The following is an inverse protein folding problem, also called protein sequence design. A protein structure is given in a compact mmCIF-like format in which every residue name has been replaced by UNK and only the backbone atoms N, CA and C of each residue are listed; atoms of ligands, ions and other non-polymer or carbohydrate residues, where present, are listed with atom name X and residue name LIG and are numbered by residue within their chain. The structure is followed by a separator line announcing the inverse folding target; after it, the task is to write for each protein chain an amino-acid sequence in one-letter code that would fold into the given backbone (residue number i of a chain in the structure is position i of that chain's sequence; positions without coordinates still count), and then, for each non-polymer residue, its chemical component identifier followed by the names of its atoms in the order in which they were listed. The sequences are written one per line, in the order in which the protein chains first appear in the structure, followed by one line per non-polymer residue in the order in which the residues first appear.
data_IF_440097828308
#
_entry.id   IF_440097828308
#
_cell.length_a   1.000
_cell.length_b   1.000
_cell.length_c   1.000
_cell.angle_alpha   90.00
_cell.angle_beta   90.00
_cell.angle_gamma   90.00
#
_symmetry.space_group_name_H-M   'P 1'
#
loop_
_entity.id
_entity.type
_entity.pdbx_description
1 polymer ?
#
# COMPACT_ATOMS: atom_id res chain seq x y z
N UNK A 1 -23.05 10.55 -9.65
CA UNK A 1 -22.62 10.70 -8.37
C UNK A 1 -21.03 11.57 -8.41
N UNK A 2 -21.50 12.63 -7.45
CA UNK A 2 -20.20 13.37 -7.31
C UNK A 2 -19.92 12.80 -5.63
N UNK A 3 -18.85 13.23 -5.25
CA UNK A 3 -18.18 12.93 -3.86
C UNK A 3 -18.88 14.30 -3.22
N UNK A 4 -19.76 13.82 -2.39
CA UNK A 4 -20.01 15.34 -1.70
C UNK A 4 -19.93 14.28 -0.01
N UNK A 5 -19.23 15.52 0.36
CA UNK A 5 -18.77 15.62 1.65
C UNK A 5 -19.88 15.83 2.97
N UNK A 6 -20.43 15.57 3.90
CA UNK A 6 -21.66 15.82 4.47
C UNK A 6 -20.95 16.87 5.46
N UNK A 7 -19.45 16.63 5.98
CA UNK A 7 -18.93 16.74 7.06
C UNK A 7 -17.44 17.31 6.90
N UNK A 8 -17.02 19.00 6.79
CA UNK A 8 -15.65 19.20 6.54
C UNK A 8 -14.63 19.29 8.12
N UNK A 9 -14.26 18.99 8.62
CA UNK A 9 -13.26 18.55 9.68
C UNK A 9 -12.04 19.58 9.18
N UNK A 10 -12.52 20.85 9.90
CA UNK A 10 -10.89 21.97 9.47
C UNK A 10 -10.43 22.30 10.53
N UNK A 11 -8.86 21.58 11.20
CA UNK A 11 -8.43 22.10 12.37
C UNK A 11 -7.52 23.48 11.90
N UNK A 12 -7.84 24.18 13.13
CA UNK A 12 -7.31 25.97 13.38
C UNK A 12 -5.66 25.31 13.49
N UNK A 13 -5.16 25.11 13.26
CA UNK A 13 -3.49 24.74 13.94
C UNK A 13 -3.18 26.47 13.34
N UNK A 14 -2.38 26.85 15.01
CA UNK A 14 -1.65 27.88 15.22
C UNK A 14 -0.65 28.05 14.15
N UNK A 15 -0.45 28.55 13.11
CA UNK A 15 0.38 29.27 12.44
C UNK A 15 1.96 28.69 12.87
N UNK A 16 2.34 27.75 11.74
CA UNK A 16 4.09 27.27 11.66
C UNK A 16 4.58 26.79 12.59
N UNK A 17 3.37 25.51 13.64
CA UNK A 17 3.75 24.66 14.08
C UNK A 17 5.05 23.98 13.18
N UNK A 18 6.49 23.68 13.40
CA UNK A 18 7.30 23.07 12.64
C UNK A 18 7.35 21.32 13.58
N UNK A 19 7.14 20.52 12.55
CA UNK A 19 7.07 19.60 12.51
C UNK A 19 8.35 18.91 12.87
N UNK A 20 9.51 18.55 13.90
CA UNK A 20 10.45 17.98 13.70
C UNK A 20 10.85 16.45 13.26
N UNK A 21 9.65 15.88 12.70
CA UNK A 21 9.70 14.64 12.69
C UNK A 21 10.00 14.66 10.76
N UNK A 22 11.70 14.18 10.75
CA UNK A 22 11.78 14.10 9.13
C UNK A 22 11.01 13.17 7.94
N UNK A 23 10.01 12.60 8.43
CA UNK A 23 9.04 11.91 7.81
C UNK A 23 7.53 12.39 7.42
N UNK A 24 7.28 13.79 8.05
CA UNK A 24 6.25 14.54 7.68
C UNK A 24 5.98 15.56 7.69
N UNK A 25 5.63 15.96 6.14
CA UNK A 25 4.86 16.97 5.55
C UNK A 25 5.43 18.45 5.34
N UNK A 26 5.17 19.48 5.01
CA UNK A 26 5.13 20.53 4.24
C UNK A 26 5.00 21.57 6.20
N UNK A 27 6.42 22.80 6.35
CA UNK A 27 5.76 23.54 6.99
C UNK A 27 4.20 24.29 7.23
N UNK A 28 4.12 24.04 8.74
CA UNK A 28 2.60 24.19 9.31
C UNK A 28 1.71 22.97 9.29
N UNK A 29 2.29 21.60 9.06
CA UNK A 29 1.31 20.77 9.03
C UNK A 29 1.39 20.08 11.02
N UNK A 30 0.22 19.66 10.97
CA UNK A 30 -0.35 18.77 12.41
C UNK A 30 -0.36 17.21 12.03
N UNK A 31 -0.15 16.63 12.90
CA UNK A 31 -0.27 15.35 12.74
C UNK A 31 -1.44 14.74 13.72
N UNK A 32 -2.27 14.75 12.33
CA UNK A 32 -3.76 14.28 12.83
C UNK A 32 -4.08 12.61 12.05
N UNK A 33 -3.33 11.88 12.20
CA UNK A 33 -3.59 10.82 11.52
C UNK A 33 -4.49 10.50 10.08
N UNK A 34 -4.61 11.47 9.76
CA UNK A 34 -6.19 11.82 8.91
C UNK A 34 -5.72 10.82 7.99
N UNK A 35 -5.11 10.51 7.24
CA UNK A 35 -4.88 9.54 6.31
C UNK A 35 -5.10 7.89 6.87
N UNK A 36 -5.21 7.52 7.89
CA UNK A 36 -5.56 6.44 8.97
C UNK A 36 -7.03 6.64 8.71
N UNK A 37 -7.86 7.30 9.24
CA UNK A 37 -8.82 7.65 9.09
C UNK A 37 -9.68 7.42 8.36
N UNK A 38 -9.22 8.36 7.35
CA UNK A 38 -9.99 8.74 5.90
C UNK A 38 -9.85 6.82 5.71
N UNK A 39 -8.80 6.19 5.22
CA UNK A 39 -8.84 4.41 4.80
C UNK A 39 -9.57 3.91 5.62
N UNK A 40 -9.81 3.73 7.00
CA UNK A 40 -10.66 3.11 8.08
C UNK A 40 -12.32 3.53 7.57
N UNK A 41 -12.75 4.27 7.46
CA UNK A 41 -13.57 5.02 6.92
C UNK A 41 -14.09 4.59 5.70
N UNK A 42 -13.71 4.78 5.00
CA UNK A 42 -13.49 4.08 3.24
C UNK A 42 -14.19 2.61 3.66
N UNK A 43 -13.24 2.02 4.21
CA UNK A 43 -13.60 0.77 4.54
C UNK A 43 -14.73 0.30 5.37
N UNK A 44 -15.10 1.18 6.48
CA UNK A 44 -16.56 0.85 7.46
C UNK A 44 -17.33 1.49 6.55
N UNK A 45 -17.47 2.12 5.68
CA UNK A 45 -18.54 2.88 4.78
C UNK A 45 -18.87 1.73 3.76
N UNK A 46 -18.16 0.58 3.22
CA UNK A 46 -18.24 -0.02 2.39
C UNK A 46 -18.74 -1.53 2.89
N UNK A 47 -18.72 -1.57 4.28
CA UNK A 47 -19.15 -2.66 5.24
C UNK A 47 -17.87 -3.59 4.84
N UNK A 48 -16.43 -3.47 4.87
CA UNK A 48 -15.62 -4.26 4.97
C UNK A 48 -14.73 -3.63 5.84
N UNK A 49 -14.25 -4.78 6.88
CA UNK A 49 -13.06 -4.45 8.06
C UNK A 49 -11.85 -4.19 7.45
N UNK A 50 -11.56 -2.87 8.12
CA UNK A 50 -10.49 -2.31 7.97
C UNK A 50 -9.11 -3.12 8.15
N UNK A 51 -8.25 -2.75 7.30
CA UNK A 51 -6.98 -3.41 7.84
C UNK A 51 -6.59 -3.76 9.23
N UNK A 52 -5.53 -4.76 9.84
CA UNK A 52 -4.86 -4.85 10.93
C UNK A 52 -3.99 -3.58 11.19
N UNK A 53 -4.18 -3.01 12.33
CA UNK A 53 -3.42 -1.97 13.19
C UNK A 53 -1.95 -2.69 13.68
N UNK A 54 -1.19 -2.04 13.33
CA UNK A 54 0.31 -3.00 13.95
C UNK A 54 1.13 -1.68 14.53
N UNK A 55 1.20 -1.62 15.74
CA UNK A 55 1.38 -0.48 16.50
C UNK A 55 2.76 -0.64 16.90
N UNK A 56 3.82 -2.05 16.60
CA UNK A 56 4.77 -2.30 17.55
C UNK A 56 5.95 -2.61 16.58
N UNK A 57 5.06 -3.60 15.58
CA UNK A 57 6.35 -3.86 14.54
C UNK A 57 5.12 -4.47 13.07
N UNK A 58 5.57 -4.53 12.46
CA UNK A 58 5.71 -5.09 10.66
C UNK A 58 4.89 -6.32 10.48
N UNK A 59 5.25 -7.05 11.34
CA UNK A 59 5.10 -8.27 11.59
C UNK A 59 3.56 -8.70 13.09
N UNK A 60 3.32 -7.88 13.63
CA UNK A 60 2.80 -7.66 14.24
C UNK A 60 0.93 -8.31 14.21
N UNK A 61 0.46 -9.85 14.98
CA UNK A 61 -0.48 -10.45 14.12
C UNK A 61 0.07 -11.39 13.20
N UNK A 62 1.42 -11.66 12.46
CA UNK A 62 1.63 -12.82 11.71
C UNK A 62 2.50 -13.67 12.29
N UNK A 63 2.14 -14.71 11.58
CA UNK A 63 3.08 -16.06 12.59
C UNK A 63 4.14 -15.88 11.45
N UNK A 64 5.29 -16.56 12.04
CA UNK A 64 6.67 -16.39 10.98
C UNK A 64 6.75 -17.98 9.92
N UNK A 65 5.54 -18.72 9.68
CA UNK A 65 5.45 -19.24 8.37
C UNK A 65 4.25 -18.63 7.92
N UNK A 66 4.02 -17.58 7.70
CA UNK A 66 2.91 -16.58 6.85
C UNK A 66 3.61 -15.59 5.56
N UNK A 67 3.00 -16.16 4.59
CA UNK A 67 3.89 -16.03 3.15
C UNK A 67 3.16 -14.54 3.00
N UNK A 68 3.73 -13.62 2.66
CA UNK A 68 3.48 -12.20 2.65
C UNK A 68 3.23 -11.81 1.01
N UNK A 69 2.09 -11.14 1.04
CA UNK A 69 1.47 -11.05 -0.13
C UNK A 69 1.91 -10.08 -1.05
N UNK A 70 3.01 -9.91 -2.08
CA UNK A 70 3.26 -8.63 -2.81
C UNK A 70 2.44 -8.70 -4.01
N UNK A 71 2.21 -7.44 -4.31
CA UNK A 71 1.22 -6.87 -5.07
C UNK A 71 2.06 -5.70 -6.56
N UNK A 72 2.31 -6.53 -7.70
CA UNK A 72 3.05 -5.40 -8.33
C UNK A 72 1.87 -4.91 -9.72
N UNK A 73 2.02 -3.65 -9.66
CA UNK A 73 1.14 -2.94 -10.53
C UNK A 73 1.46 -2.95 -11.34
N UNK A 74 0.88 -3.58 -12.62
CA UNK A 74 1.16 -3.59 -13.89
C UNK A 74 1.03 -2.03 -14.49
N UNK A 75 2.44 -1.55 -14.58
CA UNK A 75 2.55 -0.20 -15.47
C UNK A 75 3.35 -0.53 -16.86
N UNK A 76 2.97 0.09 -18.01
CA UNK A 76 3.10 0.20 -19.12
C UNK A 76 4.66 0.57 -19.97
N UNK A 77 5.29 1.12 -18.41
CA UNK A 77 6.38 1.86 -18.47
C UNK A 77 7.19 0.73 -18.32
N UNK A 78 7.10 -0.42 -17.46
CA UNK A 78 8.10 -1.41 -17.29
C UNK A 78 8.14 -2.33 -19.36
N UNK A 79 9.62 -2.56 -19.19
CA UNK A 79 10.26 -3.46 -20.06
C UNK A 79 10.06 -4.74 -19.98
N UNK A 80 10.01 -5.07 -20.95
CA UNK A 80 10.48 -6.61 -20.93
C UNK A 80 11.69 -6.92 -19.95
N UNK A 81 12.36 -6.45 -20.35
CA UNK A 81 14.06 -6.67 -19.58
C UNK A 81 13.41 -6.35 -18.09
N UNK A 82 12.90 -5.59 -17.42
CA UNK A 82 12.87 -4.87 -16.37
C UNK A 82 11.66 -6.06 -15.50
N UNK A 83 10.79 -6.69 -16.10
CA UNK A 83 10.26 -7.49 -15.70
C UNK A 83 10.89 -8.94 -15.38
N UNK A 84 11.92 -8.90 -16.45
CA UNK A 84 13.04 -10.39 -16.74
C UNK A 84 13.44 -9.94 -15.09
N UNK A 85 13.91 -8.81 -14.64
CA UNK A 85 14.63 -8.66 -13.70
C UNK A 85 13.92 -8.64 -12.49
N UNK A 86 13.01 -8.10 -12.47
CA UNK A 86 11.45 -8.11 -11.41
C UNK A 86 11.80 -9.78 -11.08
N UNK A 87 10.91 -10.99 -11.31
CA UNK A 87 10.53 -12.26 -11.71
C UNK A 87 12.24 -12.83 -10.89
N UNK A 88 13.23 -12.27 -11.72
CA UNK A 88 14.60 -13.02 -10.76
C UNK A 88 14.87 -12.47 -9.79
N UNK A 89 14.39 -11.58 -8.85
CA UNK A 89 14.88 -10.78 -7.54
C UNK A 89 13.49 -11.81 -6.43
N UNK A 90 12.58 -11.74 -7.30
CA UNK A 90 11.60 -12.81 -7.21
C UNK A 90 11.72 -14.24 -6.59
N UNK A 91 12.37 -14.65 -7.63
CA UNK A 91 12.57 -16.22 -7.31
C UNK A 91 13.89 -16.51 -6.83
N UNK A 92 15.06 -15.25 -6.50
CA UNK A 92 16.32 -15.94 -6.25
C UNK A 92 15.55 -15.43 -4.26
N UNK A 93 14.75 -14.17 -3.77
CA UNK A 93 14.43 -14.48 -2.21
C UNK A 93 13.78 -15.57 -2.43
N UNK A 94 12.77 -15.97 -3.10
CA UNK A 94 11.91 -17.34 -2.64
C UNK A 94 12.53 -18.41 -2.57
N UNK A 95 13.92 -18.96 -3.45
CA UNK A 95 14.74 -20.01 -3.49
C UNK A 95 15.47 -20.06 -2.08
N UNK A 96 16.31 -18.48 -2.30
CA UNK A 96 16.74 -18.68 -0.83
C UNK A 96 16.42 -19.17 0.75
N UNK A 97 15.38 -18.85 0.90
CA UNK A 97 13.98 -18.81 1.77
C UNK A 97 13.69 -20.80 1.77
N UNK A 98 13.41 -21.14 0.76
CA UNK A 98 13.22 -22.18 0.66
C UNK A 98 14.71 -23.49 0.78
N UNK A 99 14.92 -23.35 0.54
CA UNK A 99 17.03 -23.84 0.41
C UNK A 99 17.14 -23.81 2.15
N UNK A 100 16.92 -22.72 2.42
CA UNK A 100 17.61 -22.78 4.54
C UNK A 100 16.52 -23.40 4.92
N UNK A 101 14.91 -23.34 5.05
CA UNK A 101 14.11 -23.94 5.25
C UNK A 101 14.02 -25.69 5.32
N UNK A 102 14.56 -26.66 3.90
CA UNK A 102 14.97 -27.75 3.86
C UNK A 102 15.86 -28.28 4.64
N UNK A 103 17.15 -27.19 4.56
CA UNK A 103 18.55 -27.65 5.48
C UNK A 103 18.74 -27.61 6.87
N UNK A 104 17.29 -27.39 7.48
CA UNK A 104 17.04 -27.27 8.80
C UNK A 104 18.30 -26.54 9.68
N UNK A 105 18.73 -25.82 8.85
CA UNK A 105 19.80 -24.71 9.14
C UNK A 105 19.29 -23.51 10.43
N UNK A 106 19.30 -24.21 11.94
CA UNK A 106 19.29 -23.38 12.76
C UNK A 106 19.90 -22.29 13.17
N UNK A 107 21.36 -22.06 12.51
CA UNK A 107 22.45 -20.92 12.63
C UNK A 107 21.68 -19.95 12.48
N UNK A 108 21.81 -19.13 13.50
CA UNK A 108 20.94 -17.84 14.06
C UNK A 108 21.83 -16.65 13.33
N UNK A 109 22.51 -16.68 12.50
CA UNK A 109 23.38 -15.91 11.54
C UNK A 109 23.25 -15.66 10.38
N UNK A 110 22.13 -16.55 9.50
CA UNK A 110 21.39 -16.52 8.10
C UNK A 110 20.14 -15.96 8.82
N UNK A 111 20.09 -14.91 7.95
CA UNK A 111 18.87 -13.94 7.87
C UNK A 111 17.66 -15.34 7.12
N UNK A 112 16.61 -15.99 8.42
CA UNK A 112 15.27 -15.91 7.22
C UNK A 112 14.69 -15.53 7.03
N UNK A 113 14.31 -14.91 5.75
CA UNK A 113 13.16 -14.23 4.68
C UNK A 113 11.58 -15.40 5.19
N UNK A 114 10.43 -14.41 5.41
CA UNK A 114 9.41 -14.84 4.71
C UNK A 114 9.37 -15.13 3.35
N UNK A 115 8.76 -16.26 2.85
CA UNK A 115 8.00 -16.48 1.47
C UNK A 115 7.39 -15.48 1.12
N UNK A 116 7.22 -15.15 -0.30
CA UNK A 116 6.52 -14.06 -0.51
C UNK A 116 5.91 -14.32 -2.15
N UNK A 117 4.17 -14.42 -1.82
CA UNK A 117 3.65 -14.93 -3.19
C UNK A 117 3.42 -13.03 -3.91
N UNK A 118 3.75 -13.26 -4.85
CA UNK A 118 3.78 -12.02 -5.64
C UNK A 118 2.50 -11.87 -6.98
N UNK A 119 1.92 -11.16 -6.95
CA UNK A 119 0.81 -11.09 -8.21
C UNK A 119 0.85 -9.76 -8.72
N UNK A 120 0.82 -10.25 -10.59
CA UNK A 120 0.93 -8.78 -10.81
C UNK A 120 -0.58 -8.38 -11.00
N UNK A 121 -0.65 -6.99 -10.23
CA UNK A 121 -2.15 -6.45 -10.72
C UNK A 121 -2.45 -5.14 -11.98
N UNK A 122 -3.45 -6.09 -12.48
CA UNK A 122 -3.76 -5.41 -13.95
C UNK A 122 -5.47 -4.77 -13.44
N UNK A 123 -5.47 -3.58 -12.87
CA UNK A 123 -6.73 -2.84 -12.48
C UNK A 123 -8.03 -3.31 -13.49
N UNK A 124 -7.87 -3.01 -14.50
CA UNK A 124 -8.83 -3.50 -15.42
C UNK A 124 -9.66 -4.40 -15.66
N UNK A 125 -8.60 -5.66 -14.59
CA UNK A 125 -8.97 -6.98 -13.96
C UNK A 125 -9.61 -7.68 -13.11
N UNK A 126 -9.76 -6.16 -12.12
CA UNK A 126 -10.19 -6.23 -10.37
C UNK A 126 -11.42 -6.53 -10.54
N UNK A 127 -12.53 -7.60 -10.61
CA UNK A 127 -14.16 -7.31 -10.47
C UNK A 127 -14.89 -7.57 -9.68
N UNK A 128 -15.60 -7.58 -9.10
CA UNK A 128 -16.59 -7.83 -7.73
C UNK A 128 -16.67 -9.16 -7.74
N UNK A 129 -16.72 -9.53 -6.38
CA UNK A 129 -17.00 -10.72 -5.46
C UNK A 129 -18.22 -11.43 -6.26
N UNK A 130 -18.95 -12.31 -6.57
CA UNK A 130 -19.72 -12.90 -6.46
C UNK A 130 -20.57 -12.90 -4.74
N UNK A 131 -21.66 -12.21 -5.01
CA UNK A 131 -22.07 -12.00 -3.59
C UNK A 131 -22.40 -13.37 -2.85
N UNK A 132 -21.34 -13.69 -2.21
CA UNK A 132 -21.31 -14.14 -0.84
C UNK A 132 -22.26 -13.69 0.08
N UNK A 133 -23.02 -14.40 0.70
CA UNK A 133 -23.91 -13.65 2.02
C UNK A 133 -23.02 -12.81 3.33
N UNK A 134 -23.11 -11.52 3.15
CA UNK A 134 -22.51 -10.81 3.88
C UNK A 134 -22.65 -11.38 5.67
N UNK A 135 -21.68 -11.88 6.32
CA UNK A 135 -21.69 -12.53 7.92
C UNK A 135 -21.06 -11.60 8.46
N UNK A 136 -21.53 -10.25 8.24
CA UNK A 136 -21.02 -8.89 9.45
C UNK A 136 -22.20 -8.48 10.45
N UNK A 137 -21.77 -8.94 11.50
CA UNK A 137 -22.94 -8.40 12.87
C UNK A 137 -22.55 -6.76 13.25
N UNK A 138 -23.75 -6.14 12.84
CA UNK A 138 -23.66 -4.74 13.07
C UNK A 138 -22.86 -4.52 14.73
N UNK A 139 -21.58 -3.30 14.47
CA UNK A 139 -21.24 -3.01 15.79
C UNK A 139 -22.02 -1.64 16.50
N UNK A 140 -22.15 -1.21 17.44
CA UNK A 140 -23.23 -0.64 18.04
C UNK A 140 -23.07 0.80 17.90
N UNK A 141 -21.99 1.24 17.78
CA UNK A 141 -21.03 2.90 17.17
C UNK A 141 -22.17 2.77 15.67
N UNK A 142 -22.40 2.57 15.11
CA UNK A 142 -23.17 2.57 13.36
C UNK A 142 -24.96 2.29 13.78
N UNK A 143 -25.52 3.07 14.20
CA UNK A 143 -26.68 2.82 14.69
C UNK A 143 -27.57 3.27 13.38
N UNK A 144 -27.00 4.42 12.21
CA UNK A 144 -27.73 4.20 11.21
C UNK A 144 -27.18 3.16 10.15
N UNK A 145 -28.27 2.40 9.80
CA UNK A 145 -28.28 1.60 8.77
C UNK A 145 -28.28 2.39 7.62
N UNK A 146 -27.16 2.37 6.22
CA UNK A 146 -26.47 2.85 5.39
C UNK A 146 -28.20 3.05 4.38
N UNK A 147 -28.63 4.28 4.61
CA UNK A 147 -30.13 4.58 3.78
C UNK A 147 -29.79 3.68 2.00
N UNK A 148 -28.64 3.34 1.72
CA UNK A 148 -28.58 2.82 0.57
C UNK A 148 -28.17 1.36 0.41
N UNK A 149 -28.37 0.67 -0.61
CA UNK A 149 -28.26 -0.98 -1.36
C UNK A 149 -26.81 -0.60 -1.24
N UNK A 150 -25.68 -1.58 -0.25
CA UNK A 150 -24.36 -1.44 -0.60
C UNK A 150 -23.95 -2.56 -2.13
N UNK A 151 -24.48 -1.91 -3.34
CA UNK A 151 -23.99 -2.73 -4.72
C UNK A 151 -22.56 -2.95 -4.85
N UNK A 152 -22.09 -4.48 -4.70
CA UNK A 152 -20.81 -4.48 -4.70
C UNK A 152 -20.30 -4.11 -6.10
N UNK A 153 -19.16 -3.81 -5.96
CA UNK A 153 -18.72 -2.54 -6.88
C UNK A 153 -16.92 -2.87 -7.24
N UNK A 154 -16.22 -2.61 -8.46
CA UNK A 154 -15.09 -3.14 -8.59
C UNK A 154 -13.80 -2.17 -7.74
N UNK A 155 -14.66 -1.17 -6.94
CA UNK A 155 -13.70 -0.23 -5.83
C UNK A 155 -13.72 -1.19 -4.56
N UNK A 156 -14.92 -1.43 -4.92
CA UNK A 156 -15.04 -2.38 -3.20
C UNK A 156 -14.17 -3.87 -3.48
N UNK A 157 -14.41 -4.20 -4.40
CA UNK A 157 -13.15 -5.44 -4.33
C UNK A 157 -11.62 -4.83 -4.37
N UNK A 158 -11.26 -3.79 -4.99
CA UNK A 158 -10.32 -3.20 -4.95
C UNK A 158 -9.97 -2.81 -3.16
N UNK A 159 -10.42 -2.16 -2.18
CA UNK A 159 -10.48 -2.39 -1.08
C UNK A 159 -10.22 -3.45 0.28
N UNK A 160 -11.31 -4.48 -0.84
CA UNK A 160 -10.78 -6.10 -0.19
C UNK A 160 -9.30 -6.49 -0.64
N UNK A 161 -9.30 -6.59 -1.60
CA UNK A 161 -7.74 -6.89 -2.15
C UNK A 161 -6.86 -5.87 -1.00
N UNK A 162 -6.70 -4.71 -1.26
CA UNK A 162 -5.75 -3.75 -0.54
C UNK A 162 -5.70 -3.98 1.10
N UNK A 163 -6.58 -4.30 1.45
CA UNK A 163 -6.41 -4.58 3.25
C UNK A 163 -5.57 -6.12 3.05
N UNK A 164 -5.02 -6.53 2.32
CA UNK A 164 -4.14 -7.80 2.89
C UNK A 164 -3.16 -7.73 1.76
N UNK A 165 -2.71 -6.73 1.21
CA UNK A 165 -1.03 -5.96 0.70
C UNK A 165 -0.51 -5.89 1.99
N UNK A 166 0.69 -6.75 1.75
CA UNK A 166 1.98 -6.76 2.89
C UNK A 166 3.15 -5.90 1.71
N UNK A 167 3.02 -6.30 0.40
CA UNK A 167 4.14 -5.24 -0.13
C UNK A 167 3.37 -4.50 -1.53
N UNK A 168 3.11 -3.83 -1.84
CA UNK A 168 2.98 -2.62 -2.96
C UNK A 168 3.81 -2.07 -3.80
N UNK A 169 3.96 -2.47 -5.13
CA UNK A 169 5.20 -2.46 -5.94
C UNK A 169 4.60 -1.64 -6.98
N UNK A 170 5.21 -0.42 -7.60
CA UNK A 170 4.79 0.49 -8.53
C UNK A 170 5.55 1.03 -8.77
N UNK A 171 5.28 1.59 -10.44
CA UNK A 171 6.22 2.03 -11.28
C UNK A 171 6.54 3.49 -11.32
N UNK A 172 6.86 4.20 -12.29
CA UNK A 172 6.42 5.59 -12.17
C UNK A 172 5.58 5.90 -12.91
N UNK A 173 4.90 7.46 -12.39
CA UNK A 173 3.34 7.76 -13.29
C UNK A 173 2.54 6.83 -13.46
N UNK A 174 2.57 6.07 -12.37
CA UNK A 174 0.92 4.49 -12.07
C UNK A 174 0.21 5.89 -11.65
N UNK A 175 0.46 7.20 -11.24
CA UNK A 175 -1.05 7.44 -10.59
C UNK A 175 -1.76 7.09 -9.94
N UNK A 176 -1.71 6.03 -9.21
CA UNK A 176 -2.31 4.68 -8.84
C UNK A 176 -2.10 5.32 -7.31
N UNK A 177 -2.59 6.03 -6.34
CA UNK A 177 -2.56 6.23 -5.22
C UNK A 177 -2.76 6.15 -4.15
N UNK A 178 -2.80 4.02 -3.94
CA UNK A 178 -3.26 3.60 -3.27
C UNK A 178 -2.70 2.81 -2.12
N UNK A 179 -1.63 3.27 -1.77
CA UNK A 179 -1.07 3.45 -0.69
C UNK A 179 -1.38 3.88 0.43
N UNK A 180 -2.42 4.66 0.88
CA UNK A 180 -3.53 5.20 1.49
C UNK A 180 -4.26 3.81 2.33
N UNK A 181 -4.28 2.97 1.14
CA UNK A 181 -5.56 1.60 1.66
C UNK A 181 -5.17 0.41 1.95
N UNK A 182 -3.44 0.61 2.25
CA UNK A 182 -2.78 -0.49 2.71
C UNK A 182 -2.99 -1.08 4.48
N UNK A 183 -2.75 -2.10 4.72
CA UNK A 183 -2.14 -2.25 6.26
C UNK A 183 -1.35 -1.50 6.61
N UNK A 184 -1.54 -1.34 8.02
CA UNK A 184 -0.21 -0.73 8.60
C UNK A 184 0.73 -1.81 8.68
N UNK A 185 2.29 -1.07 8.78
CA UNK A 185 3.35 -1.98 8.46
C UNK A 185 3.68 -2.56 6.85
N UNK A 186 2.73 -2.42 6.31
CA UNK A 186 2.99 -2.55 4.50
C UNK A 186 3.62 -1.59 3.89
N UNK A 187 4.97 -2.36 3.05
CA UNK A 187 5.92 -1.64 2.16
C UNK A 187 5.54 -1.13 0.94
N UNK A 188 5.46 0.02 0.83
CA UNK A 188 5.34 0.64 -0.65
C UNK A 188 6.92 0.56 -1.38
N UNK A 189 6.99 -0.42 -2.55
CA UNK A 189 8.03 -0.11 -3.51
C UNK A 189 7.75 0.70 -4.22
N UNK A 190 8.85 1.78 -4.62
CA UNK A 190 8.06 2.43 -5.84
C UNK A 190 9.80 2.47 -6.74
N UNK A 191 9.62 1.32 -7.83
CA UNK A 191 10.86 1.13 -8.44
C UNK A 191 11.07 2.47 -9.82
N UNK A 192 10.79 3.95 -9.21
CA UNK A 192 11.29 4.91 -10.37
C UNK A 192 11.47 4.62 -11.72
N UNK A 193 12.28 5.44 -12.05
CA UNK A 193 12.72 5.37 -13.78
C UNK A 193 14.04 5.95 -13.99
N UNK A 194 14.53 6.27 -15.00
CA UNK A 194 15.73 6.88 -15.12
C UNK A 194 15.25 7.96 -16.11
N UNK A 195 14.92 9.24 -16.16
CA UNK A 195 14.56 11.04 -17.28
C UNK A 195 16.18 11.02 -17.22
N UNK A 196 16.51 11.21 -18.98
CA UNK A 196 16.82 12.15 -19.71
C UNK A 196 16.35 13.47 -19.65
N UNK A 197 17.30 14.68 -18.74
CA UNK A 197 17.25 16.06 -19.47
C UNK A 197 18.42 16.49 -20.52
N UNK A 198 17.57 16.84 -21.50
CA UNK A 198 18.33 17.53 -22.59
C UNK A 198 18.32 19.18 -22.64
N UNK A 199 19.45 19.45 -22.10
CA UNK A 199 20.32 20.81 -22.17
C UNK A 199 20.91 20.88 -23.03
N UNK A 200 20.67 22.25 -23.84
CA UNK A 200 22.18 22.81 -24.50
C UNK A 200 23.70 22.44 -24.46
N UNK A 201 24.43 22.02 -23.42
CA UNK A 201 24.99 21.87 -22.78
C UNK A 201 25.30 19.99 -22.86
N UNK A 202 24.53 19.12 -23.13
CA UNK A 202 24.47 17.44 -23.06
C UNK A 202 23.35 17.15 -22.62
N UNK A 203 23.40 16.05 -22.52
CA UNK A 203 22.67 14.93 -22.13
C UNK A 203 22.70 14.97 -20.85
N UNK A 204 21.95 14.85 -19.97
CA UNK A 204 21.90 14.14 -18.10
C UNK A 204 20.81 13.51 -17.65
N UNK A 205 21.27 12.71 -17.06
CA UNK A 205 20.38 11.52 -16.28
C UNK A 205 20.06 11.76 -15.29
N UNK A 206 18.66 11.52 -14.12
CA UNK A 206 18.62 11.40 -12.99
C UNK A 206 17.20 10.48 -12.73
N UNK A 207 17.17 9.93 -11.70
CA UNK A 207 16.60 9.12 -11.40
C UNK A 207 15.40 9.95 -11.14
N UNK A 208 13.94 9.45 -11.12
CA UNK A 208 13.00 9.84 -10.81
C UNK A 208 11.38 9.02 -10.29
N UNK A 209 11.13 9.48 -8.99
CA UNK A 209 9.82 8.37 -8.66
C UNK A 209 8.55 9.04 -8.67
N UNK A 210 8.91 9.98 -8.94
CA UNK A 210 7.38 11.14 -9.16
C UNK A 210 6.25 10.71 -8.24
N UNK A 211 5.93 10.02 -7.31
CA UNK A 211 4.83 9.50 -6.16
C UNK A 211 6.07 9.50 -5.16
N UNK A 212 6.59 10.07 -4.82
CA UNK A 212 7.26 10.17 -3.51
C UNK A 212 6.67 10.62 -2.44
N UNK A 213 6.29 11.57 -2.44
CA UNK A 213 5.18 12.27 -1.43
C UNK A 213 4.10 11.33 -0.70
N UNK A 214 3.82 10.06 -1.99
CA UNK A 214 2.45 9.48 -1.22
C UNK A 214 2.93 8.88 -0.44
N UNK A 215 4.32 8.29 0.14
CA UNK A 215 4.36 7.47 1.36
C UNK A 215 4.65 8.36 2.64
N UNK A 216 4.58 9.60 2.37
CA UNK A 216 4.87 11.17 3.48
C UNK A 216 3.14 11.17 3.75
N UNK A 217 2.55 11.05 2.93
CA UNK A 217 0.95 11.02 3.15
C UNK A 217 0.54 9.82 3.84
N UNK A 218 1.39 8.62 4.33
CA UNK A 218 0.60 7.67 5.18
C UNK A 218 1.73 7.45 5.85
N UNK A 219 1.96 7.57 7.09
CA UNK A 219 3.07 7.41 8.19
C UNK A 219 2.85 5.86 8.66
N UNK A 220 2.18 4.99 8.57
CA UNK A 220 2.03 3.67 8.81
C UNK A 220 2.66 2.85 7.66
N UNK A 221 2.97 3.25 6.78
CA UNK A 221 3.43 2.51 5.51
C UNK A 221 5.06 2.69 5.81
N UNK A 222 5.77 1.90 4.88
CA UNK A 222 7.31 2.40 4.84
C UNK A 222 7.29 2.55 2.95
N UNK A 223 8.07 3.31 3.15
CA UNK A 223 8.49 3.92 1.45
C UNK A 223 9.83 3.31 1.18
N UNK A 224 10.24 2.63 0.00
CA UNK A 224 11.30 2.16 -0.82
C UNK A 224 11.41 2.78 -1.95
N UNK A 225 12.38 3.67 -2.32
CA UNK A 225 12.81 4.00 -3.45
C UNK A 225 13.97 3.87 -4.22
#
# INVERSE_FOLDING_TARGET
NWLVFDELVMGCGLLCQRCTQPNLQLPGGVELDASRLFRDRMYAQHGIIAPPRRHRSSREGRNTHDVLRAYIIENKRFTAMEWKEINAAIDEINNYTLMNQNQGITNSTKLNWPLINTKILRYGLIMPQKKQQSRFSKTITDAKSPTYELTENRFMSQLRLFRTIDIHVTGPGTGQMYQTFLPDGSVNINLGGLQELRRENGKRTFTTYMEQYMTSGAPYLKGLY
#
